data_IF_262152393637
#
_entry.id   IF_262152393637
#
_cell.length_a   1.000
_cell.length_b   1.000
_cell.length_c   1.000
_cell.angle_alpha   90.00
_cell.angle_beta   90.00
_cell.angle_gamma   90.00
#
_symmetry.space_group_name_H-M   'P 1'
#
loop_
_entity.id
_entity.type
_entity.pdbx_description
1 polymer ?
#
# COMPACT_ATOMS: atom_id res chain seq x y z
N UNK A 1 4.11 6.40 4.90
CA UNK A 1 6.02 6.55 4.24
C UNK A 1 5.30 7.07 2.64
N UNK A 2 6.47 8.32 2.26
CA UNK A 2 5.79 8.69 1.09
C UNK A 2 6.86 8.37 -0.19
N UNK A 3 6.25 7.72 -1.34
CA UNK A 3 7.02 6.98 -2.09
C UNK A 3 7.41 7.93 -3.80
N UNK A 4 8.47 8.21 -4.21
CA UNK A 4 8.20 8.92 -5.19
C UNK A 4 8.54 8.36 -6.55
N UNK A 5 7.01 7.75 -6.69
CA UNK A 5 6.89 6.68 -8.46
C UNK A 5 6.59 7.66 -9.52
N UNK A 6 6.83 7.43 -10.37
CA UNK A 6 7.31 8.53 -11.77
C UNK A 6 5.54 7.96 -11.99
N UNK A 7 5.60 6.48 -12.21
CA UNK A 7 4.36 6.46 -13.57
C UNK A 7 3.82 5.00 -12.44
N UNK A 8 2.77 5.14 -12.72
CA UNK A 8 2.04 3.83 -11.97
C UNK A 8 2.25 2.32 -12.45
N UNK A 9 2.98 1.83 -13.41
CA UNK A 9 3.71 0.93 -13.69
C UNK A 9 4.86 0.49 -12.56
N UNK A 10 5.36 1.72 -11.70
CA UNK A 10 6.37 1.72 -10.96
C UNK A 10 6.24 1.28 -9.26
N UNK A 11 4.70 1.27 -9.06
CA UNK A 11 3.76 0.83 -7.99
C UNK A 11 3.93 -0.42 -7.55
N UNK A 12 4.34 -1.12 -6.80
CA UNK A 12 4.35 -2.21 -6.47
C UNK A 12 2.76 -2.87 -6.17
N UNK A 13 2.19 -4.30 -6.46
CA UNK A 13 1.53 -4.75 -6.14
C UNK A 13 1.52 -5.42 -4.52
N UNK A 14 2.63 -5.33 -3.97
CA UNK A 14 2.74 -5.55 -2.82
C UNK A 14 4.13 -5.13 -2.14
N UNK A 15 4.25 -5.44 -0.54
CA UNK A 15 5.86 -4.96 -0.03
C UNK A 15 5.72 -6.18 1.20
N UNK A 16 6.92 -5.70 1.57
CA UNK A 16 7.68 -6.51 2.39
C UNK A 16 6.51 -6.43 3.78
N UNK A 17 6.07 -5.11 3.93
CA UNK A 17 5.33 -4.66 4.88
C UNK A 17 3.95 -4.97 4.60
N UNK A 18 3.17 -5.05 3.87
CA UNK A 18 1.77 -5.72 3.19
C UNK A 18 2.14 -7.26 3.60
N UNK A 19 3.18 -7.73 3.21
CA UNK A 19 3.47 -9.36 3.50
C UNK A 19 3.22 -9.94 5.09
N UNK A 20 3.68 -9.14 6.04
CA UNK A 20 3.99 -9.22 7.20
C UNK A 20 2.47 -8.56 7.50
N UNK A 21 1.39 -7.47 7.57
CA UNK A 21 0.47 -7.49 7.68
C UNK A 21 -0.57 -8.19 7.42
N UNK A 22 -0.12 -8.89 6.16
CA UNK A 22 -0.93 -10.14 5.82
C UNK A 22 -0.91 -11.07 6.88
N UNK A 23 0.18 -11.86 7.19
CA UNK A 23 0.46 -13.09 7.95
C UNK A 23 -0.57 -12.41 9.19
N UNK A 24 -0.04 -11.11 10.26
CA UNK A 24 -0.27 -10.87 11.61
C UNK A 24 -1.99 -11.13 11.19
N UNK A 25 -2.83 -10.22 10.71
CA UNK A 25 -3.99 -10.46 10.55
C UNK A 25 -4.25 -11.78 10.18
N UNK A 26 -4.02 -12.82 9.24
CA UNK A 26 -4.05 -13.93 9.52
C UNK A 26 -4.53 -14.41 11.02
N UNK A 27 -3.50 -14.15 11.33
CA UNK A 27 -3.07 -15.30 13.13
C UNK A 27 -3.50 -14.58 13.82
N UNK A 28 -4.37 -13.42 13.47
CA UNK A 28 -6.09 -12.51 14.30
C UNK A 28 -7.16 -12.98 14.19
N UNK A 29 -7.48 -13.82 13.23
CA UNK A 29 -8.52 -14.74 12.77
C UNK A 29 -8.99 -13.64 11.44
N UNK A 30 -8.23 -13.01 11.13
CA UNK A 30 -9.20 -12.31 9.30
C UNK A 30 -9.02 -12.79 8.47
N UNK A 31 -10.05 -13.35 7.67
CA UNK A 31 -10.13 -13.63 6.45
C UNK A 31 -10.24 -12.58 5.14
N UNK A 32 -9.28 -13.19 3.81
CA UNK A 32 -9.62 -12.79 2.24
C UNK A 32 -8.84 -10.74 3.44
N UNK A 33 -7.58 -11.64 3.77
CA UNK A 33 -6.77 -10.19 4.30
C UNK A 33 -4.82 -10.93 3.14
N UNK A 34 -5.32 -11.40 1.68
CA UNK A 34 -4.06 -11.13 1.16
C UNK A 34 -3.19 -9.62 1.45
N UNK A 35 -1.39 -10.23 1.08
CA UNK A 35 -0.58 -9.33 0.91
C UNK A 35 -1.04 -7.99 0.03
N UNK A 36 -1.87 -8.14 -0.99
CA UNK A 36 -2.33 -7.23 -2.23
C UNK A 36 -3.64 -6.37 -1.95
N UNK A 37 -4.55 -6.71 -1.43
CA UNK A 37 -5.42 -6.43 -0.37
C UNK A 37 -4.64 -5.61 1.10
N UNK A 38 -3.67 -6.00 1.34
CA UNK A 38 -3.88 -5.23 2.98
C UNK A 38 -2.35 -4.00 1.76
N UNK A 39 -1.72 -3.95 0.96
CA UNK A 39 -0.95 -3.03 0.50
C UNK A 39 -2.28 -2.28 -0.13
N UNK A 40 -2.93 -2.71 -0.70
CA UNK A 40 -4.24 -1.71 -1.14
C UNK A 40 -4.93 -1.04 -0.17
N UNK A 41 -5.24 -1.44 0.78
CA UNK A 41 -5.73 -0.90 1.87
C UNK A 41 -4.71 0.26 2.69
N UNK A 42 -3.28 -0.19 3.15
CA UNK A 42 -2.20 1.02 3.17
C UNK A 42 -2.41 2.22 2.58
N UNK A 43 -2.49 1.87 1.09
CA UNK A 43 -2.68 3.29 0.33
C UNK A 43 -4.29 3.58 0.40
N UNK A 44 -4.94 2.99 0.55
CA UNK A 44 -6.39 3.74 0.80
C UNK A 44 -6.68 4.58 1.80
N UNK A 45 -5.86 3.93 2.63
CA UNK A 45 -6.11 4.57 4.21
C UNK A 45 -4.70 5.51 4.53
N UNK A 46 -4.18 6.14 3.66
CA UNK A 46 -2.75 7.05 3.82
C UNK A 46 -1.48 6.52 4.63
N UNK A 47 -1.30 5.04 4.82
CA UNK A 47 -0.53 4.85 5.96
C UNK A 47 0.61 4.63 4.55
N UNK A 48 0.26 4.41 3.63
CA UNK A 48 1.45 5.38 2.31
C UNK A 48 0.85 5.83 1.61
N UNK A 49 1.70 6.75 0.71
CA UNK A 49 1.51 7.93 -0.01
C UNK A 49 2.01 7.48 -1.90
N UNK A 50 1.08 6.72 -2.21
CA UNK A 50 1.92 6.42 -3.73
C UNK A 50 1.01 7.19 -4.59
N UNK A 51 0.61 8.10 -4.74
CA UNK A 51 0.22 8.87 -5.36
C UNK A 51 1.78 9.23 -6.25
N UNK A 52 1.73 9.18 -7.59
CA UNK A 52 3.10 9.33 -8.54
C UNK A 52 3.07 10.67 -8.52
N UNK A 53 4.34 10.91 -8.70
CA UNK A 53 4.89 12.37 -8.77
C UNK A 53 4.34 13.68 -9.02
N UNK A 54 3.53 13.24 -10.20
CA UNK A 54 2.88 14.08 -11.34
C UNK A 54 1.64 14.11 -10.70
N UNK A 55 0.97 13.48 -10.24
CA UNK A 55 -0.26 13.79 -9.53
C UNK A 55 -0.51 14.95 -9.05
N UNK A 56 -1.76 15.64 -8.92
CA UNK A 56 -1.69 17.22 -8.23
C UNK A 56 -1.71 16.98 -6.90
N UNK A 57 -2.23 15.73 -6.16
CA UNK A 57 -2.40 15.01 -5.09
C UNK A 57 -1.32 15.19 -3.92
N UNK A 58 -0.13 14.51 -4.54
CA UNK A 58 1.70 13.98 -4.23
C UNK A 58 1.94 14.98 -3.19
N UNK A 59 1.56 16.20 -2.87
CA UNK A 59 1.98 16.95 -1.92
C UNK A 59 1.02 17.16 -0.82
N UNK A 60 -0.14 16.74 -1.05
CA UNK A 60 -1.11 17.39 -0.08
C UNK A 60 -1.30 16.09 0.59
N UNK A 61 -1.18 14.50 0.76
CA UNK A 61 -1.42 13.59 1.32
C UNK A 61 -0.41 12.91 1.97
#
# INVERSE_FOLDING_TARGET
IVNNFKTTGDVPAKTEISDAMSKDLKKRGFNFVGSTICYAFMQATGMVNDHIVSCFRYKEV
#
